data_IF_032872338700
#
_entry.id   IF_032872338700
#
_cell.length_a   1.000
_cell.length_b   1.000
_cell.length_c   1.000
_cell.angle_alpha   90.00
_cell.angle_beta   90.00
_cell.angle_gamma   90.00
#
_symmetry.space_group_name_H-M   'P 1'
#
loop_
_entity.id
_entity.type
_entity.pdbx_description
1 polymer ?
#
# COMPACT_ATOMS: atom_id res chain seq x y z
N UNK A 1 -13.66 11.57 -3.21
CA UNK A 1 -12.93 10.76 -3.65
C UNK A 1 -11.84 9.82 -2.69
N UNK A 2 -12.33 8.74 -2.62
CA UNK A 2 -11.46 7.93 -1.34
C UNK A 2 -10.70 6.40 -2.70
N UNK A 3 -9.53 6.16 -2.37
CA UNK A 3 -9.41 4.48 -3.17
C UNK A 3 -10.31 3.51 -3.21
N UNK A 4 -10.93 3.51 -2.20
CA UNK A 4 -12.28 2.58 -2.51
C UNK A 4 -13.00 2.92 -3.71
N UNK A 5 -13.48 4.14 -4.07
CA UNK A 5 -13.81 4.40 -5.29
C UNK A 5 -12.94 3.78 -6.60
N UNK A 6 -11.58 3.77 -6.39
CA UNK A 6 -10.77 3.36 -7.37
C UNK A 6 -10.93 1.60 -7.62
N UNK A 7 -10.97 1.34 -6.50
CA UNK A 7 -10.68 -0.38 -6.21
C UNK A 7 -12.45 -0.83 -7.14
N UNK A 8 -13.14 0.13 -6.89
CA UNK A 8 -14.56 -0.59 -7.35
C UNK A 8 -14.49 -0.23 -8.85
N UNK A 9 -13.88 0.98 -9.44
CA UNK A 9 -13.85 1.22 -10.71
C UNK A 9 -13.28 -0.15 -11.52
N UNK A 10 -11.93 -0.58 -10.67
CA UNK A 10 -10.94 -1.53 -11.33
C UNK A 10 -12.37 -3.08 -11.23
N UNK A 11 -12.74 -3.46 -10.29
CA UNK A 11 -13.61 -4.43 -9.98
C UNK A 11 -14.70 -4.21 -11.11
N UNK A 12 -15.60 -3.39 -11.63
CA UNK A 12 -16.57 -3.25 -12.42
C UNK A 12 -15.29 -3.22 -14.09
N UNK A 13 -14.02 -3.59 -14.08
CA UNK A 13 -13.94 -4.11 -15.15
C UNK A 13 -13.01 -2.97 -16.40
N UNK A 14 -12.80 -1.46 -15.24
CA UNK A 14 -12.19 -0.07 -16.16
C UNK A 14 -10.82 -0.25 -16.35
N UNK A 15 -10.29 -0.60 -17.26
CA UNK A 15 -8.92 -0.90 -17.33
C UNK A 15 -7.96 0.31 -17.53
N UNK A 16 -8.52 1.81 -17.15
CA UNK A 16 -7.83 2.82 -17.90
C UNK A 16 -8.76 4.29 -16.60
N UNK A 17 -8.30 4.90 -15.82
CA UNK A 17 -8.85 6.05 -14.78
C UNK A 17 -8.20 7.35 -14.52
N UNK A 18 -8.94 8.39 -14.60
CA UNK A 18 -8.10 9.65 -14.29
C UNK A 18 -8.39 10.04 -12.95
N UNK A 19 -7.04 9.97 -11.93
CA UNK A 19 -7.63 10.11 -10.83
C UNK A 19 -6.68 10.80 -9.98
N UNK A 20 -7.08 11.58 -9.09
CA UNK A 20 -6.45 12.76 -7.95
C UNK A 20 -4.98 12.53 -7.68
N UNK A 21 -3.99 12.93 -7.82
CA UNK A 21 -3.02 12.86 -7.23
C UNK A 21 -2.60 12.64 -5.83
N UNK A 22 -3.67 12.86 -4.90
CA UNK A 22 -3.67 12.22 -3.82
C UNK A 22 -4.10 11.13 -3.33
N UNK A 23 -4.98 11.04 -4.36
CA UNK A 23 -5.68 9.38 -3.79
C UNK A 23 -4.88 8.61 -4.28
N UNK A 24 -3.93 8.28 -5.68
CA UNK A 24 -3.33 7.93 -5.91
C UNK A 24 -1.64 7.66 -5.28
N UNK A 25 -1.43 8.73 -3.95
CA UNK A 25 -0.46 8.63 -3.37
C UNK A 25 -1.01 7.73 -1.90
N UNK A 26 -2.41 7.89 -1.21
CA UNK A 26 -2.98 6.93 -0.56
C UNK A 26 -3.40 5.58 -0.74
N UNK A 27 -3.16 5.44 -2.46
CA UNK A 27 -2.86 3.87 -2.69
C UNK A 27 -1.83 3.42 -2.47
N UNK A 28 -0.52 3.92 -2.64
CA UNK A 28 0.64 3.27 -2.42
C UNK A 28 0.85 3.54 -1.06
N UNK A 29 0.53 3.94 -0.02
CA UNK A 29 1.17 3.96 1.65
C UNK A 29 0.32 3.21 2.53
N UNK A 30 0.43 1.80 2.19
CA UNK A 30 0.13 0.90 3.26
C UNK A 30 0.68 0.19 4.49
N UNK A 31 -0.33 0.64 5.56
CA UNK A 31 0.18 0.46 6.74
C UNK A 31 0.79 -0.83 6.99
N UNK A 32 0.44 -2.04 6.81
CA UNK A 32 0.70 -3.05 7.15
C UNK A 32 2.09 -3.18 6.61
N UNK A 33 2.26 -2.66 5.09
CA UNK A 33 3.90 -3.10 4.34
C UNK A 33 4.68 -2.15 4.95
N UNK A 34 4.75 -1.03 5.83
CA UNK A 34 5.39 -0.59 6.65
C UNK A 34 5.55 -1.22 7.94
N UNK A 35 4.16 -1.76 8.26
CA UNK A 35 4.74 -2.25 9.82
C UNK A 35 5.57 -3.92 9.50
N UNK A 36 5.57 -4.29 8.36
CA UNK A 36 5.61 -5.48 8.04
C UNK A 36 7.35 -5.64 7.56
N UNK A 37 7.91 -4.25 6.96
CA UNK A 37 9.22 -4.00 6.62
C UNK A 37 10.36 -3.62 7.77
N UNK A 38 9.37 -3.43 9.50
CA UNK A 38 9.84 -3.18 10.11
C UNK A 38 9.99 -4.32 11.29
N UNK A 39 9.08 -5.39 10.85
CA UNK A 39 9.34 -5.94 11.95
C UNK A 39 10.34 -7.03 11.32
N UNK A 40 10.42 -7.20 9.78
CA UNK A 40 11.43 -8.30 8.99
C UNK A 40 12.89 -7.26 9.16
N UNK A 41 12.59 -5.97 9.99
CA UNK A 41 14.16 -5.64 10.10
C UNK A 41 14.82 -5.89 11.54
N UNK A 42 13.86 -6.13 12.09
CA UNK A 42 13.75 -6.74 13.52
C UNK A 42 14.27 -7.95 14.20
N UNK A 43 13.53 -8.93 13.35
CA UNK A 43 13.63 -10.07 12.94
C UNK A 43 15.66 -10.39 12.29
N UNK A 44 15.47 -9.55 11.71
CA UNK A 44 16.84 -9.56 11.04
C UNK A 44 18.27 -9.32 11.95
N UNK A 45 17.85 -8.05 12.56
CA UNK A 45 18.84 -7.60 13.72
C UNK A 45 19.19 -8.42 14.51
N UNK A 46 17.93 -9.26 14.96
CA UNK A 46 18.15 -10.51 16.19
C UNK A 46 19.00 -11.78 16.23
N UNK A 47 18.92 -11.83 14.50
CA UNK A 47 19.34 -13.23 13.56
C UNK A 47 20.47 -13.05 13.65
N UNK A 48 21.32 -11.73 13.46
CA UNK A 48 22.68 -11.35 13.17
C UNK A 48 23.10 -11.31 14.78
N UNK A 49 23.02 -11.64 15.41
CA UNK A 49 23.51 -11.81 17.16
C UNK A 49 24.17 -10.49 17.25
N UNK A 50 23.33 -9.48 17.92
CA UNK A 50 23.43 -8.28 18.36
C UNK A 50 22.42 -8.30 19.41
#
# INVERSE_FOLDING_TARGET
>A
RHPLHVVEAARAGAHIATIPADVLAKMWNHPLTDAGIKKFREDFAKAEGK
#
